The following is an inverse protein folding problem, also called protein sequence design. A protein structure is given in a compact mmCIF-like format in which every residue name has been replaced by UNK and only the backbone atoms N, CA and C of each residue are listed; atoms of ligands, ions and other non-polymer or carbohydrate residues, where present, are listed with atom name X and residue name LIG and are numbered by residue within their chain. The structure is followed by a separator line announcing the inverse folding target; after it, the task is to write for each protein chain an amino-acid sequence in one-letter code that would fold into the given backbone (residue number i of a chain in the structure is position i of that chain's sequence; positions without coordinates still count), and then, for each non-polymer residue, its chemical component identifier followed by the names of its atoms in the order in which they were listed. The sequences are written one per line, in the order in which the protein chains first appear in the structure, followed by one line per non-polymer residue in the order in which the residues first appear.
data_IF_443716257515
#
_entry.id   IF_443716257515
#
_cell.length_a   1.000
_cell.length_b   1.000
_cell.length_c   1.000
_cell.angle_alpha   90.00
_cell.angle_beta   90.00
_cell.angle_gamma   90.00
#
_symmetry.space_group_name_H-M   'P 1'
#
loop_
_entity.id
_entity.type
_entity.pdbx_description
1 polymer ?
#
# COMPACT_ATOMS: atom_id res chain seq x y z
N UNK A 1 0.82 13.91 -34.98
CA UNK A 1 1.41 12.99 -34.15
C UNK A 1 0.71 11.90 -34.48
N UNK A 2 0.84 10.65 -34.10
CA UNK A 2 -0.12 9.74 -34.49
C UNK A 2 -1.27 9.63 -34.26
N UNK A 3 -2.46 9.25 -34.65
CA UNK A 3 -4.10 9.45 -34.02
C UNK A 3 -4.16 8.64 -32.58
N UNK A 4 -4.68 9.22 -32.27
CA UNK A 4 -5.17 8.61 -30.51
C UNK A 4 -6.26 7.17 -30.95
N UNK A 5 -5.36 6.09 -30.75
CA UNK A 5 -6.18 4.90 -30.42
C UNK A 5 -7.41 4.70 -29.24
N UNK A 6 -8.47 4.64 -29.87
CA UNK A 6 -9.46 4.61 -28.81
C UNK A 6 -10.08 3.04 -28.98
N UNK A 7 -10.44 2.34 -28.08
CA UNK A 7 -11.58 1.39 -27.86
C UNK A 7 -11.86 1.46 -26.76
N UNK A 8 -13.17 0.96 -26.77
CA UNK A 8 -13.98 0.36 -25.43
C UNK A 8 -13.89 -1.47 -24.83
N UNK A 9 -13.85 -1.18 -23.86
CA UNK A 9 -14.11 -2.39 -23.03
C UNK A 9 -15.61 -2.38 -21.78
N UNK A 10 -16.35 -3.23 -21.52
CA UNK A 10 -17.22 -3.43 -21.02
C UNK A 10 -16.80 -4.39 -19.70
N UNK A 11 -16.76 -3.57 -18.78
CA UNK A 11 -17.04 -4.43 -17.16
C UNK A 11 -17.47 -4.25 -16.15
N UNK A 12 -18.32 -5.76 -16.03
CA UNK A 12 -19.46 -5.67 -14.60
C UNK A 12 -20.69 -4.60 -15.05
N UNK A 13 -20.69 -4.41 -16.50
CA UNK A 13 -22.14 -3.85 -17.24
C UNK A 13 -21.12 -2.20 -17.77
N UNK A 14 -20.56 -1.78 -17.07
CA UNK A 14 -20.07 -0.69 -17.43
C UNK A 14 -18.84 -0.49 -18.71
N UNK A 15 -18.72 0.73 -19.30
CA UNK A 15 -18.45 0.56 -20.39
C UNK A 15 -17.36 1.61 -20.11
N UNK A 16 -16.04 1.32 -20.36
CA UNK A 16 -14.48 1.85 -20.10
C UNK A 16 -13.94 2.21 -21.69
N UNK A 17 -13.89 3.66 -21.71
CA UNK A 17 -13.12 4.00 -22.76
C UNK A 17 -11.36 3.86 -22.55
N UNK A 18 -10.62 2.87 -22.83
CA UNK A 18 -9.44 2.82 -23.23
C UNK A 18 -8.89 3.50 -24.33
N UNK A 19 -7.82 4.63 -24.15
CA UNK A 19 -7.14 5.30 -24.59
C UNK A 19 -5.47 5.07 -25.18
N UNK A 20 -5.09 4.97 -26.10
CA UNK A 20 -3.55 4.94 -26.45
C UNK A 20 -3.00 3.85 -25.27
N UNK A 21 -3.73 2.16 -25.69
CA UNK A 21 -3.41 1.24 -25.11
C UNK A 21 -2.38 0.75 -25.16
N UNK A 22 -1.00 1.42 -26.30
CA UNK A 22 0.06 0.99 -26.59
C UNK A 22 1.55 2.12 -26.00
N UNK A 23 0.31 2.94 -25.24
CA UNK A 23 1.40 3.67 -24.53
C UNK A 23 2.61 2.96 -23.67
N UNK A 24 3.80 3.18 -23.52
CA UNK A 24 4.71 2.65 -22.35
C UNK A 24 4.69 3.00 -20.92
N UNK A 25 4.09 2.42 -19.80
CA UNK A 25 3.98 2.51 -18.85
C UNK A 25 5.52 2.59 -18.10
N UNK A 26 6.10 1.52 -18.05
CA UNK A 26 7.20 0.49 -18.02
C UNK A 26 8.37 0.43 -19.08
N UNK A 27 8.70 1.12 -19.89
CA UNK A 27 9.50 0.86 -20.93
C UNK A 27 10.80 -0.64 -20.85
N UNK A 28 11.39 -0.18 -19.38
CA UNK A 28 12.67 -1.19 -19.11
C UNK A 28 11.92 -2.98 -19.19
N UNK A 29 10.72 -2.89 -19.03
CA UNK A 29 10.26 -4.17 -18.72
C UNK A 29 8.99 -4.32 -19.50
N UNK A 30 8.68 -4.00 -20.60
CA UNK A 30 7.78 -3.98 -21.93
C UNK A 30 6.81 -3.62 -21.68
N UNK A 31 6.22 -2.96 -20.36
CA UNK A 31 4.72 -2.96 -20.03
C UNK A 31 4.01 -2.08 -20.56
N UNK A 32 3.12 -1.70 -21.30
CA UNK A 32 2.56 -1.05 -21.87
C UNK A 32 1.02 -0.62 -21.22
N UNK A 33 0.43 0.47 -21.79
CA UNK A 33 -1.74 0.37 -20.60
C UNK A 33 -1.98 -1.09 -20.91
N UNK A 34 -2.32 -1.56 -21.96
CA UNK A 34 -2.83 -2.44 -22.40
C UNK A 34 -2.17 -3.67 -21.10
N UNK A 35 -0.97 -3.98 -21.11
CA UNK A 35 -0.37 -5.17 -20.27
C UNK A 35 -0.80 -4.39 -18.57
N UNK A 36 -0.49 -3.16 -18.69
CA UNK A 36 -0.90 -3.16 -17.21
C UNK A 36 -2.58 -3.06 -16.68
N UNK A 37 -3.33 -2.86 -17.68
CA UNK A 37 -4.45 -2.86 -17.39
C UNK A 37 -5.43 -4.60 -17.20
N UNK A 38 -4.54 -5.15 -17.93
CA UNK A 38 -4.70 -6.67 -18.02
C UNK A 38 -4.02 -7.09 -16.69
N UNK A 39 -2.94 -6.91 -16.01
CA UNK A 39 -2.55 -6.71 -14.85
C UNK A 39 -3.00 -6.51 -13.73
N UNK A 40 -4.01 -5.13 -13.47
CA UNK A 40 -4.77 -4.72 -13.00
C UNK A 40 -5.90 -5.28 -12.42
N UNK A 41 -6.15 -5.83 -13.73
CA UNK A 41 -7.43 -6.94 -13.26
C UNK A 41 -7.59 -8.02 -13.29
N UNK A 42 -5.84 -9.05 -12.84
CA UNK A 42 -6.10 -9.96 -12.58
C UNK A 42 -5.72 -9.70 -10.69
N UNK A 43 -5.08 -8.56 -10.44
CA UNK A 43 -4.65 -8.07 -9.00
C UNK A 43 -6.02 -7.86 -8.27
N UNK A 44 -7.14 -7.45 -8.98
CA UNK A 44 -8.15 -6.84 -8.61
C UNK A 44 -9.09 -7.34 -7.40
N UNK A 45 -8.79 -8.84 -7.33
CA UNK A 45 -9.34 -9.69 -5.96
C UNK A 45 -9.03 -9.18 -4.56
N UNK A 46 -7.36 -9.28 -4.56
CA UNK A 46 -6.68 -8.61 -4.15
C UNK A 46 -6.39 -7.49 -3.56
N UNK A 47 -6.04 -6.19 -4.60
CA UNK A 47 -6.13 -4.90 -4.04
C UNK A 47 -7.33 -4.22 -3.87
N UNK A 48 -8.40 -4.21 -4.19
CA UNK A 48 -10.12 -4.04 -4.01
C UNK A 48 -10.05 -4.04 -2.33
N UNK A 49 -9.74 -5.97 -1.86
CA UNK A 49 -10.21 -6.05 -0.60
C UNK A 49 -9.36 -4.92 0.35
N UNK A 50 -8.46 -4.37 0.07
CA UNK A 50 -7.89 -2.90 0.86
C UNK A 50 -7.92 -1.43 0.69
N UNK A 51 -8.84 -1.81 -0.37
CA UNK A 51 -8.94 -0.24 -0.98
C UNK A 51 -10.66 0.07 -1.18
N UNK A 52 -10.95 -0.68 -1.34
CA UNK A 52 -12.51 -0.95 -1.53
C UNK A 52 -13.58 -0.35 -0.41
N UNK A 53 -14.15 1.00 -0.62
CA UNK A 53 -15.03 2.05 0.38
C UNK A 53 -14.09 2.75 1.40
N UNK A 54 -13.12 2.73 0.80
CA UNK A 54 -11.74 4.03 1.65
C UNK A 54 -11.08 4.83 0.78
N UNK A 55 -11.61 6.58 1.08
CA UNK A 55 -10.96 7.54 0.93
C UNK A 55 -9.89 7.43 -0.06
N UNK A 56 -9.91 7.78 -1.30
CA UNK A 56 -8.39 6.51 -2.29
C UNK A 56 -8.09 8.16 -2.99
N UNK A 57 -6.52 8.54 -2.29
CA UNK A 57 -5.47 9.15 -3.27
C UNK A 57 -4.75 7.77 -4.35
N UNK A 58 -4.66 8.07 -5.51
CA UNK A 58 -3.80 7.55 -6.35
C UNK A 58 -2.48 8.38 -6.60
N UNK A 59 -1.07 7.95 -7.00
CA UNK A 59 -0.26 8.66 -8.12
C UNK A 59 -0.70 8.56 -9.48
N UNK A 60 -0.21 9.29 -10.22
CA UNK A 60 -0.49 9.37 -11.57
C UNK A 60 0.65 9.36 -12.64
N UNK A 61 1.07 8.64 -13.63
CA UNK A 61 2.05 8.99 -14.44
C UNK A 61 1.66 8.73 -15.59
N UNK A 62 1.42 9.85 -16.36
CA UNK A 62 0.29 10.08 -17.35
C UNK A 62 1.50 9.49 -18.43
N UNK A 63 2.75 10.02 -18.60
CA UNK A 63 3.53 9.58 -19.47
C UNK A 63 4.74 8.28 -19.10
N UNK A 64 4.40 7.27 -18.01
CA UNK A 64 4.38 6.16 -17.62
C UNK A 64 5.63 6.55 -16.59
N UNK A 65 6.54 5.45 -16.28
CA UNK A 65 7.25 5.86 -14.90
C UNK A 65 8.65 6.63 -15.11
N UNK A 66 9.27 7.22 -16.31
CA UNK A 66 10.42 7.96 -16.80
C UNK A 66 9.89 9.70 -16.58
N UNK A 67 8.26 9.05 -16.69
CA UNK A 67 7.98 10.80 -16.96
C UNK A 67 7.81 11.61 -15.34
N UNK A 68 6.72 12.73 -15.43
CA UNK A 68 6.41 13.52 -14.27
C UNK A 68 5.45 12.81 -13.88
N UNK A 69 4.87 12.89 -12.57
CA UNK A 69 3.81 11.99 -11.62
C UNK A 69 3.47 13.16 -10.91
N UNK A 70 2.22 12.89 -10.19
CA UNK A 70 1.64 13.74 -9.40
C UNK A 70 0.67 12.75 -8.72
N UNK A 71 0.06 13.64 -7.05
CA UNK A 71 -1.10 13.06 -6.26
C UNK A 71 -1.89 13.52 -6.34
N UNK A 72 -2.97 12.80 -6.79
CA UNK A 72 -4.65 13.20 -7.05
C UNK A 72 -5.00 12.59 -6.01
N UNK A 73 -5.85 13.78 -4.87
CA UNK A 73 -6.36 13.67 -3.94
C UNK A 73 -8.39 13.35 -4.50
N UNK A 74 -8.11 14.93 -5.24
CA UNK A 74 -9.52 15.56 -5.06
C UNK A 74 -10.46 14.78 -7.20
N UNK A 75 -11.09 14.01 -6.99
CA UNK A 75 -11.75 13.66 -8.65
C UNK A 75 -12.03 14.85 -9.54
N UNK A 76 -11.54 14.11 -10.34
CA UNK A 76 -11.39 14.64 -11.76
C UNK A 76 -12.63 15.45 -12.01
N UNK A 77 -12.77 16.14 -13.25
CA UNK A 77 -13.98 16.68 -13.74
C UNK A 77 -13.50 16.51 -15.08
N UNK A 78 -14.77 15.98 -16.06
CA UNK A 78 -15.87 15.19 -16.05
C UNK A 78 -15.71 13.37 -15.00
N UNK A 79 -16.41 12.95 -14.40
CA UNK A 79 -16.32 12.13 -14.28
C UNK A 79 -17.35 10.70 -15.11
N UNK A 80 -16.89 9.53 -15.17
CA UNK A 80 -17.89 8.46 -15.51
C UNK A 80 -19.07 8.35 -14.69
N UNK A 81 -19.90 7.64 -15.04
CA UNK A 81 -21.32 8.13 -13.81
C UNK A 81 -21.36 6.70 -12.89
N UNK A 82 -20.51 6.23 -13.46
CA UNK A 82 -20.16 5.06 -12.26
C UNK A 82 -19.20 5.11 -11.36
N UNK A 83 -18.66 6.13 -11.26
CA UNK A 83 -17.26 6.46 -10.34
C UNK A 83 -18.19 6.93 -9.24
N UNK A 84 -18.31 6.60 -7.61
CA UNK A 84 -18.21 6.86 -6.79
C UNK A 84 -17.43 8.07 -6.29
N UNK A 85 -18.13 8.66 -5.66
CA UNK A 85 -17.16 9.46 -4.90
C UNK A 85 -17.19 10.13 -3.14
N UNK A 86 -16.47 10.17 -2.86
CA UNK A 86 -17.13 10.89 -0.81
C UNK A 86 -16.13 12.11 -0.62
N UNK A 87 -16.69 13.62 0.32
CA UNK A 87 -16.37 14.67 0.51
C UNK A 87 -15.95 14.52 1.67
N UNK A 88 -14.35 14.63 2.21
CA UNK A 88 -14.20 14.60 3.39
C UNK A 88 -12.53 15.80 3.50
N UNK A 89 -13.04 16.54 4.59
CA UNK A 89 -11.93 17.83 4.73
C UNK A 89 -11.74 18.83 3.57
N UNK A 90 -13.27 18.75 3.08
CA UNK A 90 -13.33 19.39 1.65
C UNK A 90 -12.63 19.57 0.14
N UNK A 91 -12.24 17.85 0.49
CA UNK A 91 -11.55 17.09 -0.44
C UNK A 91 -12.75 16.16 -1.14
N UNK A 92 -13.16 16.22 -2.34
CA UNK A 92 -14.24 14.65 -2.82
C UNK A 92 -13.40 13.74 -3.40
N UNK A 93 -12.98 12.90 -2.61
CA UNK A 93 -12.13 11.77 -2.96
C UNK A 93 -13.13 10.48 -4.33
N UNK A 94 -12.02 9.83 -4.89
CA UNK A 94 -12.54 8.58 -5.32
C UNK A 94 -13.02 7.70 -4.21
N UNK A 95 -13.92 6.70 -3.99
CA UNK A 95 -14.12 5.87 -4.03
C UNK A 95 -14.67 4.63 -4.73
N UNK A 96 -13.46 3.67 -4.33
CA UNK A 96 -13.52 2.47 -5.48
C UNK A 96 -14.61 1.72 -4.67
N UNK A 97 -15.18 0.85 -5.68
CA UNK A 97 -16.40 0.18 -5.41
C UNK A 97 -16.30 -1.56 -6.04
N UNK A 98 -15.40 -1.76 -7.52
CA UNK A 98 -15.53 -2.57 -8.13
C UNK A 98 -13.93 -2.55 -9.46
N UNK A 99 -13.98 -3.50 -9.82
CA UNK A 99 -13.53 -3.55 -11.08
C UNK A 99 -13.37 -2.28 -12.21
N UNK A 100 -14.54 -2.00 -12.51
CA UNK A 100 -14.63 -0.78 -13.10
C UNK A 100 -14.20 0.53 -13.04
N UNK A 101 -13.76 1.34 -11.86
CA UNK A 101 -13.56 2.00 -10.97
C UNK A 101 -11.50 1.96 -11.23
N UNK A 102 -11.45 0.32 -11.03
CA UNK A 102 -10.11 0.52 -10.80
C UNK A 102 -9.77 0.81 -12.13
N UNK A 103 -10.11 0.43 -13.04
CA UNK A 103 -9.51 -0.03 -14.69
C UNK A 103 -9.39 1.07 -15.38
N UNK A 104 -10.38 2.26 -14.79
CA UNK A 104 -10.44 3.32 -15.67
C UNK A 104 -9.50 4.50 -14.92
N UNK A 105 -9.04 4.26 -13.37
CA UNK A 105 -8.00 4.91 -12.57
C UNK A 105 -7.00 4.39 -13.43
N UNK A 106 -6.61 2.84 -14.04
CA UNK A 106 -5.79 2.40 -14.71
C UNK A 106 -5.35 3.37 -15.93
N UNK A 107 -6.26 3.31 -16.32
CA UNK A 107 -6.33 4.11 -18.18
C UNK A 107 -6.02 5.78 -17.82
N UNK A 108 -6.36 5.94 -16.81
CA UNK A 108 -5.78 7.34 -16.47
C UNK A 108 -4.36 7.73 -16.08
N UNK A 109 -3.58 6.40 -16.15
CA UNK A 109 -2.25 5.85 -15.55
C UNK A 109 -2.23 6.23 -14.66
N UNK A 110 -3.21 5.83 -13.35
CA UNK A 110 -2.94 5.71 -11.86
C UNK A 110 -1.84 4.71 -11.80
N UNK A 111 -0.54 4.43 -11.08
CA UNK A 111 -0.20 3.45 -10.85
C UNK A 111 0.09 3.30 -9.52
N UNK A 112 -0.16 4.06 -8.79
CA UNK A 112 -0.16 3.31 -7.01
C UNK A 112 -1.26 4.14 -6.47
N UNK A 113 -2.03 3.45 -5.77
CA UNK A 113 -3.20 3.22 -4.94
C UNK A 113 -2.67 3.14 -2.99
N UNK A 114 -3.33 4.35 -2.85
CA UNK A 114 -3.34 4.65 -1.55
C UNK A 114 -4.53 4.79 -0.75
N UNK A 115 -5.39 3.88 -0.55
CA UNK A 115 -6.35 4.27 0.54
C UNK A 115 -5.92 4.88 1.76
N UNK A 116 -7.06 5.61 2.43
CA UNK A 116 -7.42 5.76 3.72
C UNK A 116 -7.47 4.80 4.88
N UNK A 117 -6.85 4.91 6.08
CA UNK A 117 -6.72 3.36 6.94
C UNK A 117 -8.22 3.59 7.93
N UNK A 118 -8.75 4.41 7.38
CA UNK A 118 -10.10 4.16 7.80
C UNK A 118 -11.71 3.99 6.79
N UNK A 119 -12.28 3.63 6.47
CA UNK A 119 -13.97 3.59 5.80
C UNK A 119 -14.15 4.80 5.59
N UNK A 120 -15.03 5.03 4.70
CA UNK A 120 -15.68 6.19 4.63
C UNK A 120 -16.86 6.25 5.56
N UNK A 121 -16.98 7.70 5.72
CA UNK A 121 -18.17 7.88 6.95
C UNK A 121 -17.53 7.02 8.68
N UNK A 122 -16.47 6.10 8.55
CA UNK A 122 -15.90 5.91 10.22
C UNK A 122 -14.40 7.06 10.13
N UNK A 123 -14.56 7.15 11.92
CA UNK A 123 -13.32 7.97 12.13
C UNK A 123 -12.17 6.70 12.82
N UNK A 124 -12.82 5.43 12.93
CA UNK A 124 -12.01 4.49 13.30
C UNK A 124 -11.74 3.85 12.54
N UNK A 125 -10.06 3.40 12.95
CA UNK A 125 -8.78 2.57 11.80
C UNK A 125 -9.88 1.31 11.28
N UNK A 126 -9.39 0.73 10.29
CA UNK A 126 -9.81 -0.72 9.58
C UNK A 126 -8.82 -1.71 8.94
N UNK A 127 -7.99 -1.23 9.86
CA UNK A 127 -6.64 -1.56 10.06
C UNK A 127 -5.37 -1.11 10.33
N UNK A 128 -4.37 -1.66 11.18
CA UNK A 128 -3.21 -1.06 11.75
C UNK A 128 -1.98 -1.32 11.14
N UNK A 129 -0.86 -0.54 10.63
CA UNK A 129 -0.29 -0.60 9.59
C UNK A 129 1.21 -0.20 10.17
N UNK A 130 2.33 -0.68 10.29
CA UNK A 130 3.00 -0.17 11.14
C UNK A 130 4.47 0.37 10.15
N UNK A 131 5.18 1.53 9.11
CA UNK A 131 6.13 1.75 8.77
C UNK A 131 7.45 1.88 9.14
N UNK A 132 8.22 0.49 8.13
CA UNK A 132 9.85 1.14 8.52
C UNK A 132 10.52 2.18 7.41
N UNK A 133 10.89 2.61 7.71
CA UNK A 133 11.32 3.80 6.81
C UNK A 133 12.82 3.96 6.80
N UNK A 134 13.28 3.50 5.40
CA UNK A 134 14.91 3.54 5.70
C UNK A 134 15.52 5.17 5.65
N UNK A 135 16.81 4.86 6.08
CA UNK A 135 17.45 6.51 5.84
C UNK A 135 18.22 6.21 4.69
N UNK A 136 18.67 4.88 4.22
CA UNK A 136 19.71 5.13 3.49
C UNK A 136 18.76 4.58 1.69
N UNK A 137 19.38 5.15 0.91
CA UNK A 137 18.76 4.33 -0.83
C UNK A 137 18.51 3.32 -0.98
N UNK A 138 19.68 2.21 -0.13
CA UNK A 138 19.41 0.88 -0.01
C UNK A 138 19.76 0.69 1.15
N UNK A 139 18.66 0.08 1.50
CA UNK A 139 18.76 -0.63 3.54
C UNK A 139 18.55 -2.30 3.23
N UNK A 140 20.32 -2.64 3.34
CA UNK A 140 20.39 -4.25 3.34
C UNK A 140 19.88 -4.82 4.83
N UNK A 141 19.34 -4.10 5.95
CA UNK A 141 19.02 -4.65 7.12
C UNK A 141 17.22 -4.33 7.03
N UNK A 142 17.01 -4.10 6.38
CA UNK A 142 15.29 -3.81 6.20
C UNK A 142 14.45 -4.89 7.01
N UNK A 143 14.84 -6.34 5.96
CA UNK A 143 14.09 -7.47 6.75
C UNK A 143 14.74 -7.63 8.40
N UNK A 144 15.80 -7.48 8.43
CA UNK A 144 16.37 -8.08 9.58
C UNK A 144 15.45 -6.92 10.50
N UNK A 145 14.77 -5.90 10.53
CA UNK A 145 14.53 -4.80 11.12
C UNK A 145 12.76 -4.92 11.20
N UNK A 146 12.42 -6.41 10.24
CA UNK A 146 11.30 -6.09 9.97
C UNK A 146 10.90 -7.54 11.10
N UNK A 147 11.82 -8.22 10.86
CA UNK A 147 12.27 -9.30 11.68
C UNK A 147 11.95 -9.58 13.08
N UNK A 148 13.31 -8.10 13.50
CA UNK A 148 12.78 -7.58 15.06
C UNK A 148 11.47 -7.12 15.26
N UNK A 149 10.57 -6.29 14.49
CA UNK A 149 9.42 -6.17 14.64
C UNK A 149 8.25 -6.77 15.05
N UNK A 150 8.32 -7.76 14.13
CA UNK A 150 7.41 -9.19 13.76
C UNK A 150 7.63 -9.95 15.24
N UNK A 151 8.52 -10.36 15.93
CA UNK A 151 9.43 -10.95 16.87
C UNK A 151 8.96 -10.14 18.13
N UNK A 152 8.64 -8.98 18.38
CA UNK A 152 8.08 -8.12 19.18
C UNK A 152 6.72 -8.38 19.48
N UNK A 153 6.16 -8.27 18.19
CA UNK A 153 4.31 -8.23 18.43
C UNK A 153 3.95 -9.85 18.76
N UNK A 154 4.49 -10.54 17.95
CA UNK A 154 4.47 -12.01 18.58
C UNK A 154 4.35 -13.05 19.94
N UNK A 155 5.69 -11.72 21.07
CA UNK A 155 5.76 -11.90 21.93
C UNK A 155 4.62 -10.68 22.67
N UNK A 156 3.58 -10.17 22.55
CA UNK A 156 2.86 -9.46 23.09
C UNK A 156 1.47 -10.13 22.36
N UNK A 157 1.51 -10.99 21.50
CA UNK A 157 0.38 -12.38 21.31
C UNK A 157 -0.25 -11.47 19.91
N UNK A 158 0.57 -10.46 19.34
CA UNK A 158 -0.15 -9.94 18.56
C UNK A 158 0.15 -10.81 16.83
N UNK A 159 -0.34 -11.75 16.13
CA UNK A 159 -0.13 -11.95 14.42
C UNK A 159 -0.13 -10.81 13.78
N UNK A 160 0.39 -10.94 13.21
CA UNK A 160 1.30 -9.74 12.19
C UNK A 160 1.86 -10.14 10.59
N UNK A 161 1.48 -9.25 9.72
CA UNK A 161 2.06 -9.88 8.54
C UNK A 161 2.34 -8.85 7.74
N UNK A 162 4.15 -9.07 7.06
CA UNK A 162 5.07 -8.66 7.01
C UNK A 162 4.99 -8.03 5.22
N UNK A 163 5.06 -7.09 4.51
CA UNK A 163 4.79 -6.64 3.04
C UNK A 163 5.78 -5.75 2.68
N UNK A 164 6.69 -5.67 1.57
CA UNK A 164 7.31 -4.88 0.70
C UNK A 164 6.50 -3.97 0.71
N UNK A 165 7.11 -2.76 0.84
CA UNK A 165 6.32 -1.23 0.26
C UNK A 165 6.41 -1.23 -1.46
N UNK A 166 7.23 -2.11 -1.88
CA UNK A 166 7.29 -2.33 -3.23
C UNK A 166 8.35 -0.95 -3.54
N UNK A 167 9.28 -0.07 -2.53
CA UNK A 167 9.66 0.30 -3.11
C UNK A 167 11.22 0.26 -2.08
N UNK A 168 11.60 1.27 -0.94
CA UNK A 168 12.79 0.70 0.16
C UNK A 168 12.23 0.20 0.96
N UNK A 169 11.57 0.12 1.78
CA UNK A 169 10.96 -0.17 3.11
C UNK A 169 9.94 -1.40 2.90
N UNK A 170 9.60 -1.92 4.42
CA UNK A 170 8.76 -2.65 4.33
C UNK A 170 7.46 -2.11 5.58
N UNK A 171 6.20 -3.02 5.50
CA UNK A 171 5.57 -2.37 6.30
C UNK A 171 4.91 -3.65 6.98
N UNK A 172 4.29 -3.66 8.29
CA UNK A 172 3.84 -4.56 9.21
C UNK A 172 2.39 -4.42 9.33
N UNK A 173 1.32 -5.42 8.41
CA UNK A 173 0.29 -5.26 8.81
C UNK A 173 -0.28 -6.25 10.11
N UNK A 174 -1.07 -5.43 10.44
CA UNK A 174 -1.72 -6.34 11.67
C UNK A 174 -3.81 -5.74 11.49
N UNK A 175 -3.99 -7.26 11.25
CA UNK A 175 -5.95 -6.98 11.44
C UNK A 175 -6.29 -6.68 12.55
N UNK A 176 -7.51 -5.96 12.45
CA UNK A 176 -7.58 -5.34 14.02
C UNK A 176 -9.09 -5.84 13.92
N UNK A 177 -9.89 -5.89 15.37
CA UNK A 177 -11.04 -5.56 14.84
C UNK A 177 -11.69 -4.06 15.51
N UNK A 178 -12.94 -3.33 14.95
CA UNK A 178 -13.75 -2.55 14.99
C UNK A 178 -13.73 -2.26 16.66
N UNK A 179 -13.22 -1.14 16.61
CA UNK A 179 -13.32 -0.46 18.12
C UNK A 179 -12.32 0.40 18.32
N UNK A 180 -10.79 0.09 18.12
CA UNK A 180 -9.51 0.75 18.30
C UNK A 180 -9.65 2.25 17.71
N UNK A 181 -9.08 3.44 18.72
CA UNK A 181 -9.04 4.58 17.94
C UNK A 181 -7.69 4.39 17.10
N UNK A 182 -7.59 5.38 16.32
CA UNK A 182 -5.85 5.95 15.49
C UNK A 182 -4.68 6.14 17.07
N UNK A 183 -5.60 6.93 17.77
CA UNK A 183 -4.80 7.33 18.71
C UNK A 183 -4.06 5.94 19.63
N UNK A 184 -5.24 4.87 20.24
CA UNK A 184 -4.88 3.97 20.85
C UNK A 184 -3.70 2.82 20.08
N UNK A 185 -4.01 2.74 18.76
CA UNK A 185 -2.94 2.35 17.64
C UNK A 185 -1.36 3.08 17.74
N UNK A 186 -1.88 3.78 17.96
CA UNK A 186 -0.68 5.16 18.17
C UNK A 186 0.12 5.50 19.62
N UNK A 187 -0.45 4.87 20.63
CA UNK A 187 0.20 4.64 21.84
C UNK A 187 0.73 2.87 21.69
N UNK A 188 0.29 2.23 21.26
CA UNK A 188 0.85 0.49 21.01
C UNK A 188 2.09 0.71 20.19
N UNK A 189 1.59 1.68 18.72
CA UNK A 189 2.80 1.46 18.20
C UNK A 189 4.17 2.13 18.49
N UNK A 190 3.88 3.39 19.51
CA UNK A 190 4.95 3.78 20.30
C UNK A 190 5.78 3.06 21.39
N UNK A 191 4.82 2.19 21.96
CA UNK A 191 5.49 1.57 22.76
C UNK A 191 6.40 0.55 21.91
N UNK A 192 6.00 -0.22 20.99
CA UNK A 192 6.70 -0.84 19.87
C UNK A 192 7.83 -0.14 19.83
N UNK A 193 7.53 0.78 19.00
CA UNK A 193 8.94 1.46 18.68
C UNK A 193 10.36 1.94 19.66
N UNK A 194 9.63 2.47 20.86
CA UNK A 194 10.09 2.75 21.97
C UNK A 194 11.22 1.31 22.47
N UNK A 195 10.48 -0.11 22.43
CA UNK A 195 11.30 -0.84 22.64
C UNK A 195 12.13 -1.49 21.68
N UNK A 196 12.15 -1.65 20.33
CA UNK A 196 12.82 -2.12 19.62
C UNK A 196 14.01 -1.39 19.39
N UNK A 197 13.90 0.21 19.26
CA UNK A 197 14.74 1.45 19.74
C UNK A 197 16.11 1.41 21.05
N UNK A 198 15.55 0.73 22.29
CA UNK A 198 15.58 0.83 22.99
C UNK A 198 16.64 -0.72 23.23
N UNK A 199 15.71 -1.46 22.82
CA UNK A 199 16.93 -2.70 22.23
C UNK A 199 18.07 -3.04 21.29
N UNK A 200 17.84 -1.90 20.00
CA UNK A 200 18.60 -2.28 18.45
C UNK A 200 18.79 -0.95 18.34
N UNK A 201 19.57 -0.08 18.87
CA UNK A 201 19.55 1.53 19.00
C UNK A 201 21.03 1.81 17.94
N UNK A 202 21.28 0.71 17.31
CA UNK A 202 22.34 0.67 16.50
C UNK A 202 21.75 0.43 14.71
N UNK A 203 19.62 -0.25 14.78
CA UNK A 203 19.24 -0.59 13.64
C UNK A 203 17.94 0.30 13.63
N UNK A 204 17.76 1.11 14.88
CA UNK A 204 16.49 1.81 14.91
C UNK A 204 16.91 2.77 15.51
N UNK A 205 15.23 4.18 14.98
CA UNK A 205 15.45 5.59 15.66
C UNK A 205 13.95 5.39 15.80
N UNK A 206 13.15 6.07 16.61
CA UNK A 206 12.41 7.38 17.14
C UNK A 206 12.02 8.93 15.97
N UNK A 207 13.42 9.27 15.89
CA UNK A 207 13.99 10.49 14.88
C UNK A 207 13.46 10.58 13.69
N UNK A 208 12.17 11.52 14.06
CA UNK A 208 11.45 12.25 12.71
C UNK A 208 12.11 12.89 11.62
N UNK A 209 13.46 13.23 11.72
CA UNK A 209 14.17 13.86 10.88
C UNK A 209 15.08 13.00 9.97
N UNK A 210 15.14 13.16 8.54
CA UNK A 210 15.82 11.90 8.04
C UNK A 210 17.55 12.37 8.44
N UNK A 211 17.61 13.88 8.12
CA UNK A 211 19.11 14.74 8.94
C UNK A 211 19.84 14.29 9.91
N UNK A 212 18.90 13.75 11.03
CA UNK A 212 19.37 13.52 12.28
C UNK A 212 19.17 11.89 12.70
N UNK A 213 19.20 10.70 11.51
CA UNK A 213 18.69 9.55 11.60
C UNK A 213 20.10 8.66 12.03
N UNK A 214 21.09 9.70 11.17
CA UNK A 214 22.56 9.06 10.72
C UNK A 214 21.14 7.89 9.80
N UNK A 215 22.14 6.59 9.89
CA UNK A 215 22.41 5.30 9.23
C UNK A 215 21.05 4.29 9.44
N UNK A 216 20.29 4.88 10.76
CA UNK A 216 19.17 4.14 11.38
C UNK A 216 17.58 3.98 10.74
N UNK A 217 17.02 3.33 10.90
CA UNK A 217 15.69 2.79 10.16
C UNK A 217 15.08 3.63 10.83
N UNK A 218 13.79 4.06 10.62
CA UNK A 218 13.09 5.04 11.10
C UNK A 218 11.84 4.25 11.71
N UNK A 219 11.24 3.86 12.92
CA UNK A 219 9.84 3.58 13.27
C UNK A 219 8.62 4.18 13.11
N UNK A 220 8.54 4.46 12.07
CA UNK A 220 6.92 5.53 11.58
C UNK A 220 5.29 4.93 12.15
N UNK A 221 5.56 5.37 13.55
CA UNK A 221 4.75 4.88 14.33
C UNK A 221 3.17 6.09 14.04
N UNK A 222 3.59 6.79 13.15
CA UNK A 222 3.03 8.37 12.81
C UNK A 222 2.32 8.39 11.89
N UNK A 223 2.61 7.80 10.88
CA UNK A 223 1.79 7.41 9.31
C UNK A 223 0.39 7.31 9.82
N UNK A 224 0.42 6.48 11.09
CA UNK A 224 -1.15 5.81 11.23
C UNK A 224 -2.09 6.72 11.84
N UNK A 225 -2.67 7.46 11.15
CA UNK A 225 -3.44 8.77 11.32
C UNK A 225 -4.76 9.17 10.22
N UNK A 226 -6.05 9.58 11.30
CA UNK A 226 -6.86 9.69 10.26
C UNK A 226 -6.60 10.69 9.18
N UNK A 227 -7.43 10.22 8.02
CA UNK A 227 -7.40 11.09 6.47
C UNK A 227 -5.42 11.07 5.96
N UNK A 228 -4.69 10.57 6.50
CA UNK A 228 -3.64 9.84 5.57
C UNK A 228 -3.67 8.73 5.29
N UNK A 229 -2.91 8.28 4.27
CA UNK A 229 -2.75 7.23 2.88
C UNK A 229 -1.63 6.63 3.27
N UNK A 230 -1.81 5.21 2.93
CA UNK A 230 -0.54 3.92 2.83
C UNK A 230 -0.77 2.99 1.52
N UNK A 231 0.41 3.15 0.77
CA UNK A 231 0.14 2.27 -0.39
C UNK A 231 -0.60 0.95 0.24
N UNK A 232 -1.26 0.59 -0.67
CA UNK A 232 -2.27 -0.69 -0.68
C UNK A 232 -1.50 -2.13 -0.66
N UNK A 233 -1.62 -3.07 0.61
CA UNK A 233 -1.63 -4.31 0.11
C UNK A 233 -1.89 -4.66 -1.86
N UNK A 234 -1.04 -5.34 -2.55
CA UNK A 234 -0.45 -5.37 -4.00
C UNK A 234 -1.25 -4.55 -4.54
N UNK A 235 -1.07 -3.35 -4.00
CA UNK A 235 -0.65 -1.46 -5.14
C UNK A 235 0.87 -2.12 -5.95
N UNK A 236 0.59 -1.67 -7.55
CA UNK A 236 1.71 -1.49 -8.57
C UNK A 236 2.00 -0.13 -7.89
N UNK A 237 3.91 -0.41 -7.74
CA UNK A 237 5.00 0.74 -7.13
C UNK A 237 5.15 1.35 -8.65
N UNK A 238 5.51 2.86 -8.85
CA UNK A 238 6.04 3.38 -10.09
C UNK A 238 7.65 3.13 -10.11
N UNK A 239 8.12 2.02 -9.66
CA UNK A 239 9.68 1.74 -9.92
C UNK A 239 9.90 0.89 -11.47
N UNK A 240 11.20 0.98 -11.60
CA UNK A 240 11.98 0.39 -13.08
C UNK A 240 11.18 -0.69 -13.40
N UNK A 241 11.02 -2.17 -12.42
CA UNK A 241 10.89 -3.17 -12.54
C UNK A 241 9.86 -3.27 -12.26
N UNK A 242 8.34 -2.17 -12.21
CA UNK A 242 7.05 -2.01 -11.85
C UNK A 242 6.84 -3.75 -10.71
N UNK A 243 6.91 -2.61 -9.76
CA UNK A 243 7.27 -3.49 -8.15
C UNK A 243 5.89 -3.90 -7.84
N UNK A 244 5.47 -5.04 -6.94
CA UNK A 244 4.13 -4.78 -6.26
C UNK A 244 4.56 -4.62 -4.59
N UNK A 245 3.50 -3.78 -4.17
CA UNK A 245 3.66 -3.84 -2.79
C UNK A 245 2.91 -5.23 -2.11
N UNK A 246 3.66 -6.53 -2.03
CA UNK A 246 3.68 -7.93 -1.38
C UNK A 246 3.74 -8.15 0.21
N UNK A 247 2.64 -8.67 0.44
CA UNK A 247 2.79 -9.46 1.54
C UNK A 247 3.37 -10.86 1.74
N UNK A 248 4.14 -10.89 2.61
CA UNK A 248 5.20 -11.85 2.88
C UNK A 248 4.68 -12.96 3.85
N UNK A 249 5.59 -14.09 4.09
CA UNK A 249 5.63 -15.34 5.00
C UNK A 249 6.96 -14.26 6.04
N UNK A 250 6.93 -14.69 6.97
CA UNK A 250 8.11 -14.22 7.99
C UNK A 250 9.30 -15.32 7.46
N UNK A 251 9.08 -16.30 7.32
CA UNK A 251 10.23 -17.30 6.54
C UNK A 251 10.93 -16.31 5.35
N UNK A 252 10.02 -15.42 4.30
CA UNK A 252 10.89 -14.85 3.62
C UNK A 252 11.34 -13.47 4.05
N UNK A 253 11.35 -13.29 4.78
CA UNK A 253 11.62 -12.37 5.65
C UNK A 253 13.06 -12.52 6.44
N UNK A 254 12.86 -13.76 6.76
CA UNK A 254 14.77 -14.01 7.34
C UNK A 254 15.20 -14.27 6.01
N UNK A 255 14.52 -14.75 5.32
CA UNK A 255 15.56 -14.92 3.71
C UNK A 255 15.72 -14.06 3.04
N UNK A 256 15.82 -12.45 3.91
CA UNK A 256 16.22 -11.20 2.74
C UNK A 256 15.75 -11.19 1.78
N UNK A 257 14.31 -11.42 0.88
CA UNK A 257 13.85 -11.33 -0.08
C UNK A 257 14.10 -9.31 -0.40
N UNK A 258 14.26 -9.54 -2.09
CA UNK A 258 13.90 -8.17 -2.29
C UNK A 258 12.74 -7.44 -2.22
N UNK A 259 12.32 -6.11 -2.34
CA UNK A 259 11.21 -5.54 -3.11
C UNK A 259 10.87 -5.78 -4.54
N UNK A 260 12.21 -5.85 -5.15
CA UNK A 260 12.61 -5.88 -6.72
C UNK A 260 11.70 -7.60 -7.05
N UNK A 261 12.08 -8.53 -5.95
CA UNK A 261 11.30 -9.95 -6.33
C UNK A 261 10.32 -10.22 -6.36
N UNK A 262 9.29 -8.70 -6.37
CA UNK A 262 8.10 -9.17 -6.76
C UNK A 262 7.28 -8.04 -7.63
N UNK A 263 6.69 -8.17 -8.69
CA UNK A 263 6.21 -7.62 -10.07
C UNK A 263 5.09 -8.03 -10.49
N UNK A 264 4.77 -7.00 -11.49
CA UNK A 264 3.19 -7.04 -12.28
C UNK A 264 3.58 -8.18 -13.12
N UNK A 265 4.92 -8.70 -13.66
CA UNK A 265 4.93 -9.87 -14.42
C UNK A 265 4.91 -11.15 -14.08
N UNK A 266 5.13 -11.05 -12.38
CA UNK A 266 5.22 -12.49 -11.65
C UNK A 266 4.27 -12.48 -10.86
N UNK A 267 3.74 -11.27 -9.99
CA UNK A 267 2.66 -11.72 -9.19
C UNK A 267 1.84 -12.31 -8.84
N UNK A 268 0.71 -12.56 -10.17
CA UNK A 268 -0.03 -13.40 -10.50
C UNK A 268 0.37 -14.87 -9.91
N UNK A 269 1.11 -15.47 -10.68
CA UNK A 269 1.80 -16.80 -10.25
C UNK A 269 2.11 -17.12 -8.75
N UNK A 270 2.70 -16.35 -8.02
CA UNK A 270 2.84 -15.85 -6.83
C UNK A 270 1.12 -16.21 -5.62
N UNK A 271 0.07 -15.01 -6.40
CA UNK A 271 -1.08 -14.93 -5.83
C UNK A 271 -1.69 -16.67 -5.90
N UNK A 272 -1.62 -17.39 -7.29
CA UNK A 272 -2.27 -18.68 -7.12
C UNK A 272 -1.78 -19.24 -6.23
N UNK A 273 -0.66 -19.47 -6.17
CA UNK A 273 0.02 -20.42 -5.02
C UNK A 273 -0.50 -19.91 -3.47
N UNK A 274 0.14 -19.00 -3.12
CA UNK A 274 0.01 -18.56 -1.82
C UNK A 274 -1.55 -17.74 -1.43
N UNK A 275 -2.19 -17.52 -2.26
CA UNK A 275 -3.39 -16.40 -2.12
C UNK A 275 -3.30 -14.85 -1.18
N UNK A 276 -4.35 -14.68 -0.60
CA UNK A 276 -3.76 -13.82 0.18
C UNK A 276 -3.30 -13.68 1.62
N UNK A 277 -2.57 -13.64 2.24
CA UNK A 277 -1.66 -13.71 3.13
C UNK A 277 -2.29 -12.82 4.47
N UNK A 278 -2.51 -11.31 4.05
CA UNK A 278 -3.21 -10.69 5.44
C UNK A 278 -4.62 -11.32 5.60
N UNK A 279 -5.49 -12.53 4.61
CA UNK A 279 -6.68 -12.96 4.80
C UNK A 279 -6.67 -14.08 5.66
N UNK A 280 -5.28 -14.13 5.99
CA UNK A 280 -4.67 -15.72 6.30
C UNK A 280 -4.96 -15.38 8.55
N UNK A 281 -4.76 -14.19 8.61
CA UNK A 281 -4.95 -13.42 9.88
C UNK A 281 -6.23 -12.99 10.28
N UNK A 282 -6.60 -13.57 11.63
CA UNK A 282 -7.89 -13.26 11.82
C UNK A 282 -8.11 -11.76 12.62
N UNK A 283 -8.80 -10.84 12.46
CA UNK A 283 -8.88 -9.18 12.84
C UNK A 283 -8.67 -9.96 14.23
N UNK A 284 -7.88 -8.72 15.21
CA UNK A 284 -7.59 -9.13 16.40
C UNK A 284 -7.76 -7.54 17.76
N UNK A 285 -8.45 -7.92 18.53
CA UNK A 285 -8.45 -6.95 19.83
C UNK A 285 -7.21 -6.16 20.13
N UNK A 286 -6.76 -5.55 19.34
CA UNK A 286 -5.57 -5.11 19.93
C UNK A 286 -5.73 -3.96 21.07
N UNK A 287 -6.97 -3.73 21.28
CA UNK A 287 -7.21 -2.31 22.41
C UNK A 287 -6.86 -3.17 23.42
N UNK A 288 -7.00 -4.14 23.69
CA UNK A 288 -6.82 -5.44 25.16
C UNK A 288 -5.53 -4.84 25.60
N UNK A 289 -4.41 -4.08 24.82
CA UNK A 289 -3.14 -3.94 25.18
C UNK A 289 -3.13 -2.35 26.19
N UNK A 290 -3.80 -1.75 25.31
CA UNK A 290 -3.95 -0.33 25.80
C UNK A 290 -3.83 0.04 27.62
N UNK A 291 -4.70 -0.54 28.18
CA UNK A 291 -4.48 -0.33 29.78
C UNK A 291 -3.36 -1.24 30.32
N UNK A 292 -2.77 -1.92 29.79
CA UNK A 292 -1.65 -2.55 30.18
C UNK A 292 -0.06 -2.12 29.77
N UNK A 293 -0.46 -1.29 28.75
CA UNK A 293 1.11 -0.34 27.70
C UNK A 293 1.60 0.92 30.06
N UNK A 294 2.59 1.05 30.06
CA UNK A 294 3.18 1.84 30.85
C UNK A 294 2.25 3.40 30.55
#
# INVERSE_FOLDING_TARGET
MPAAVKGSITVDGQEIIITNPDKPLWPEVGITKRIYLQKLAALSPYLLRYSRDRLLTVIRYPHGVPGMSFYQKNAPEPLPDFVRTATHDNITYIVLQGLPELLWLGNLAALEFHPSLHYVGSSLPCEWMIDLDPSLEVEPRIMEAAAVVGEVLQSLGIASVPKTSGATGVQIIVPIRPGVTFDGLRRIGHFVGRYVTEKRPDLFTLERLKKNRGDNIYFDYLQHYGGKTLAAPYTPRARPLATVSTPLLWEEVQHNVSPADFHLLNIEERLSIMGDLISKVPPQPVEALIPKLP
#
